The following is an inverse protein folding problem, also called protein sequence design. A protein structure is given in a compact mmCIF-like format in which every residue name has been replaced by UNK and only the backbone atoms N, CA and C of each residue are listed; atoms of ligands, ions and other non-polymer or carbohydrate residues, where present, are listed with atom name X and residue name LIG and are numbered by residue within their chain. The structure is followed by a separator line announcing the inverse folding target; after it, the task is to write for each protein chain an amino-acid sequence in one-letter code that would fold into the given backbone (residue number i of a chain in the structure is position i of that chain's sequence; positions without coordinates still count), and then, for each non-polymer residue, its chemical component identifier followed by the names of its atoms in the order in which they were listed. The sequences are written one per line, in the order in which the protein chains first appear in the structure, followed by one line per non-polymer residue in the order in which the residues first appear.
data_IF_700798597175
#
_entry.id   IF_700798597175
#
_cell.length_a   1.000
_cell.length_b   1.000
_cell.length_c   1.000
_cell.angle_alpha   90.00
_cell.angle_beta   90.00
_cell.angle_gamma   90.00
#
_symmetry.space_group_name_H-M   'P 1'
#
loop_
_entity.id
_entity.type
_entity.pdbx_description
1 polymer ?
2 non-polymer ?
3 non-polymer ?
4 non-polymer ?
5 non-polymer ?
6 non-polymer ?
7 water ?
#
# COMPACT_ATOMS: atom_id res chain seq x y z
N UNK A 1 15.47 -8.71 6.75
CA UNK A 1 14.97 -9.94 6.17
C UNK A 1 13.68 -9.68 5.39
N UNK A 2 12.93 -10.73 5.23
CA UNK A 2 11.70 -10.75 4.41
C UNK A 2 10.69 -9.75 4.95
N UNK A 3 10.44 -9.75 6.26
CA UNK A 3 9.44 -8.84 6.86
C UNK A 3 9.86 -7.38 6.65
N UNK A 4 11.12 -7.05 6.85
CA UNK A 4 11.55 -5.67 6.61
C UNK A 4 11.38 -5.33 5.14
N UNK A 5 11.65 -6.26 4.24
CA UNK A 5 11.52 -5.98 2.79
C UNK A 5 10.07 -5.65 2.48
N UNK A 6 9.11 -6.30 3.11
CA UNK A 6 7.68 -5.95 2.87
C UNK A 6 7.51 -4.48 3.24
N UNK A 7 8.06 -4.05 4.37
CA UNK A 7 7.95 -2.64 4.81
C UNK A 7 8.65 -1.71 3.82
N UNK A 8 9.84 -2.08 3.37
CA UNK A 8 10.59 -1.26 2.37
C UNK A 8 9.71 -1.09 1.13
N UNK A 9 9.23 -2.19 0.58
CA UNK A 9 8.46 -2.13 -0.68
C UNK A 9 7.20 -1.28 -0.44
N UNK A 10 6.52 -1.49 0.66
CA UNK A 10 5.28 -0.73 0.95
C UNK A 10 5.53 0.76 1.06
N UNK A 11 6.72 1.17 1.46
CA UNK A 11 7.06 2.59 1.63
C UNK A 11 7.21 3.33 0.31
N UNK A 12 7.27 2.62 -0.81
CA UNK A 12 7.34 3.28 -2.14
C UNK A 12 6.67 2.36 -3.16
N UNK A 13 5.46 1.92 -2.84
CA UNK A 13 4.92 0.70 -3.50
C UNK A 13 4.59 0.95 -4.96
N UNK A 14 4.12 2.16 -5.29
CA UNK A 14 3.75 2.51 -6.69
C UNK A 14 5.01 2.44 -7.58
N UNK A 15 6.16 2.92 -7.12
CA UNK A 15 7.41 2.86 -7.94
C UNK A 15 7.91 1.41 -7.95
N UNK A 16 7.96 0.72 -6.80
CA UNK A 16 8.51 -0.66 -6.80
C UNK A 16 7.65 -1.57 -7.66
N UNK A 17 6.33 -1.48 -7.51
CA UNK A 17 5.40 -2.34 -8.26
C UNK A 17 5.60 -2.15 -9.76
N UNK A 18 5.60 -0.89 -10.22
CA UNK A 18 5.80 -0.60 -11.64
C UNK A 18 7.18 -1.10 -12.10
N UNK A 19 8.22 -0.80 -11.34
CA UNK A 19 9.59 -1.16 -11.78
C UNK A 19 9.75 -2.69 -11.83
N UNK A 20 9.20 -3.41 -10.87
CA UNK A 20 9.33 -4.87 -10.88
C UNK A 20 8.51 -5.45 -12.02
N UNK A 21 7.29 -4.94 -12.24
CA UNK A 21 6.46 -5.47 -13.34
C UNK A 21 7.13 -5.17 -14.68
N UNK A 22 7.73 -3.99 -14.84
CA UNK A 22 8.46 -3.70 -16.09
C UNK A 22 9.66 -4.66 -16.22
N UNK A 23 10.37 -4.95 -15.12
CA UNK A 23 11.50 -5.89 -15.21
C UNK A 23 10.99 -7.25 -15.70
N UNK A 24 9.82 -7.66 -15.23
CA UNK A 24 9.19 -8.93 -15.68
C UNK A 24 8.86 -8.86 -17.17
N UNK A 25 8.13 -7.84 -17.58
CA UNK A 25 7.70 -7.75 -19.01
C UNK A 25 8.91 -7.65 -19.91
N UNK A 26 9.95 -6.96 -19.48
CA UNK A 26 11.14 -6.76 -20.35
C UNK A 26 11.95 -8.05 -20.40
N UNK A 27 12.04 -8.80 -19.30
CA UNK A 27 12.80 -10.08 -19.32
C UNK A 27 12.06 -11.13 -20.13
N UNK A 28 10.73 -11.11 -20.06
CA UNK A 28 9.87 -12.14 -20.66
C UNK A 28 8.86 -11.47 -21.60
N UNK A 29 9.30 -10.96 -22.75
CA UNK A 29 8.37 -10.20 -23.60
C UNK A 29 7.16 -11.02 -24.06
N UNK A 30 7.26 -12.35 -24.16
CA UNK A 30 6.11 -13.18 -24.60
C UNK A 30 5.00 -13.12 -23.56
N UNK A 31 5.30 -12.73 -22.32
CA UNK A 31 4.28 -12.67 -21.25
C UNK A 31 3.24 -11.58 -21.58
N UNK A 32 3.49 -10.73 -22.57
CA UNK A 32 2.46 -9.73 -23.02
C UNK A 32 1.32 -10.41 -23.76
N UNK A 33 1.35 -11.73 -23.96
CA UNK A 33 0.17 -12.50 -24.44
C UNK A 33 -0.97 -12.32 -23.43
N UNK A 34 -0.66 -12.03 -22.16
CA UNK A 34 -1.70 -11.81 -21.12
C UNK A 34 -1.91 -10.33 -20.84
N UNK A 35 -1.23 -9.43 -21.56
CA UNK A 35 -1.25 -7.96 -21.31
C UNK A 35 -1.23 -7.23 -22.67
N UNK A 36 -2.17 -7.59 -23.54
CA UNK A 36 -2.18 -7.20 -24.98
C UNK A 36 -2.16 -5.67 -25.14
N UNK A 37 -2.69 -4.94 -24.12
CA UNK A 37 -2.79 -3.46 -24.06
C UNK A 37 -1.41 -2.80 -23.90
N UNK A 38 -0.44 -3.52 -23.33
CA UNK A 38 0.91 -3.00 -23.00
C UNK A 38 1.90 -3.19 -24.15
N UNK A 39 1.44 -3.71 -25.28
CA UNK A 39 2.29 -3.91 -26.50
C UNK A 39 2.60 -2.54 -27.13
N UNK A 40 3.82 -2.37 -27.64
CA UNK A 40 4.20 -1.19 -28.43
C UNK A 40 4.36 0.07 -27.60
N UNK A 41 4.74 -0.11 -26.34
CA UNK A 41 4.88 0.98 -25.35
C UNK A 41 6.26 0.89 -24.67
N UNK A 42 6.95 2.02 -24.54
CA UNK A 42 8.16 2.09 -23.71
C UNK A 42 7.74 2.09 -22.23
N UNK A 43 8.71 1.88 -21.36
CA UNK A 43 8.43 1.96 -19.91
C UNK A 43 7.76 3.28 -19.53
N UNK A 44 8.27 4.42 -19.99
CA UNK A 44 7.69 5.72 -19.60
C UNK A 44 6.26 5.86 -20.15
N UNK A 45 5.94 5.31 -21.32
CA UNK A 45 4.56 5.33 -21.84
C UNK A 45 3.66 4.44 -20.97
N UNK A 46 4.14 3.27 -20.54
CA UNK A 46 3.32 2.38 -19.70
C UNK A 46 3.01 3.09 -18.39
N UNK A 47 3.98 3.78 -17.79
CA UNK A 47 3.76 4.43 -16.48
C UNK A 47 2.70 5.53 -16.61
N UNK A 48 2.44 6.01 -17.83
CA UNK A 48 1.46 7.08 -18.15
C UNK A 48 0.05 6.50 -18.34
N UNK A 49 -0.09 5.18 -18.43
CA UNK A 49 -1.36 4.48 -18.72
C UNK A 49 -2.07 4.17 -17.41
N UNK A 50 -3.27 4.68 -17.22
CA UNK A 50 -3.95 4.63 -15.92
C UNK A 50 -4.06 3.21 -15.42
N UNK A 51 -4.48 2.24 -16.22
CA UNK A 51 -4.69 0.89 -15.65
C UNK A 51 -3.33 0.26 -15.37
N UNK A 52 -2.30 0.56 -16.14
CA UNK A 52 -0.97 0.02 -15.80
C UNK A 52 -0.63 0.42 -14.37
N UNK A 53 -0.70 1.68 -14.00
CA UNK A 53 -0.31 2.07 -12.64
C UNK A 53 -1.29 1.52 -11.62
N UNK A 54 -2.60 1.66 -11.90
CA UNK A 54 -3.66 1.27 -10.93
C UNK A 54 -3.57 -0.24 -10.70
N UNK A 55 -3.64 -1.02 -11.77
CA UNK A 55 -3.70 -2.50 -11.65
C UNK A 55 -2.38 -3.00 -11.04
N UNK A 56 -1.27 -2.46 -11.45
CA UNK A 56 0.02 -2.97 -10.92
C UNK A 56 0.09 -2.66 -9.43
N UNK A 57 -0.35 -1.48 -9.01
CA UNK A 57 -0.35 -1.15 -7.57
C UNK A 57 -1.25 -2.13 -6.84
N UNK A 58 -2.44 -2.41 -7.37
CA UNK A 58 -3.38 -3.32 -6.68
C UNK A 58 -2.79 -4.74 -6.60
N UNK A 59 -2.13 -5.20 -7.65
CA UNK A 59 -1.47 -6.53 -7.65
C UNK A 59 -0.46 -6.54 -6.49
N UNK A 60 0.39 -5.51 -6.39
CA UNK A 60 1.47 -5.50 -5.40
C UNK A 60 0.88 -5.25 -4.01
N UNK A 61 -0.19 -4.49 -3.90
CA UNK A 61 -0.86 -4.32 -2.59
C UNK A 61 -1.20 -5.71 -2.05
N UNK A 62 -1.86 -6.53 -2.87
CA UNK A 62 -2.29 -7.86 -2.41
C UNK A 62 -1.06 -8.76 -2.24
N UNK A 63 -0.07 -8.66 -3.11
CA UNK A 63 1.16 -9.51 -2.96
C UNK A 63 1.79 -9.24 -1.60
N UNK A 64 1.87 -7.98 -1.21
CA UNK A 64 2.50 -7.63 0.07
C UNK A 64 1.65 -8.17 1.22
N UNK A 65 0.33 -8.21 1.12
CA UNK A 65 -0.56 -8.81 2.14
C UNK A 65 -0.28 -10.32 2.24
N UNK A 66 -0.17 -10.97 1.11
CA UNK A 66 0.10 -12.43 1.09
C UNK A 66 1.48 -12.69 1.72
N UNK A 67 2.47 -11.89 1.39
CA UNK A 67 3.81 -12.02 1.99
C UNK A 67 3.70 -11.76 3.49
N UNK A 68 2.93 -10.77 3.92
CA UNK A 68 2.85 -10.39 5.35
C UNK A 68 2.13 -11.48 6.15
N UNK A 69 1.14 -12.15 5.55
CA UNK A 69 0.39 -13.22 6.22
C UNK A 69 1.15 -14.54 6.21
N UNK A 70 2.24 -14.63 5.46
CA UNK A 70 3.06 -15.86 5.37
C UNK A 70 3.81 -16.11 6.69
N UNK A 71 4.19 -17.37 6.88
CA UNK A 71 5.09 -17.79 7.97
C UNK A 71 6.33 -18.37 7.28
N UNK A 72 7.52 -17.85 7.59
CA UNK A 72 8.77 -18.39 7.00
C UNK A 72 8.64 -18.46 5.47
N UNK A 73 8.01 -17.47 4.86
CA UNK A 73 7.90 -17.35 3.39
C UNK A 73 6.95 -18.39 2.80
N UNK A 74 6.11 -18.98 3.63
CA UNK A 74 5.09 -19.95 3.16
C UNK A 74 3.74 -19.27 3.28
N UNK A 75 3.04 -19.02 2.14
CA UNK A 75 1.77 -18.31 2.20
C UNK A 75 0.65 -19.18 2.79
N UNK A 76 -0.35 -18.54 3.35
CA UNK A 76 -1.60 -19.21 3.76
C UNK A 76 -2.23 -19.92 2.57
N UNK A 77 -2.76 -21.10 2.83
CA UNK A 77 -3.56 -21.83 1.83
C UNK A 77 -4.76 -20.97 1.39
N UNK A 78 -5.36 -20.18 2.27
CA UNK A 78 -6.52 -19.34 1.88
C UNK A 78 -6.09 -18.31 0.83
N UNK A 79 -4.89 -17.76 0.95
CA UNK A 79 -4.38 -16.78 -0.04
C UNK A 79 -4.12 -17.49 -1.38
N UNK A 80 -3.54 -18.69 -1.36
CA UNK A 80 -3.26 -19.43 -2.61
C UNK A 80 -4.60 -19.70 -3.31
N UNK A 81 -5.61 -20.11 -2.56
CA UNK A 81 -6.91 -20.49 -3.15
C UNK A 81 -7.57 -19.24 -3.74
N UNK A 82 -7.45 -18.09 -3.09
CA UNK A 82 -7.93 -16.80 -3.65
C UNK A 82 -7.26 -16.53 -5.01
N UNK A 83 -5.94 -16.67 -5.12
CA UNK A 83 -5.18 -16.35 -6.35
C UNK A 83 -5.51 -17.36 -7.47
N UNK A 84 -5.81 -18.61 -7.15
CA UNK A 84 -6.21 -19.60 -8.18
C UNK A 84 -7.63 -19.27 -8.68
N UNK A 85 -8.54 -18.94 -7.77
CA UNK A 85 -9.99 -18.85 -8.07
C UNK A 85 -10.32 -17.52 -8.77
N UNK A 86 -9.51 -16.49 -8.61
CA UNK A 86 -9.76 -15.15 -9.18
C UNK A 86 -10.08 -15.27 -10.68
N UNK A 87 -11.18 -14.69 -11.14
CA UNK A 87 -11.58 -14.77 -12.57
C UNK A 87 -10.50 -14.13 -13.46
N UNK A 88 -9.80 -13.13 -12.92
CA UNK A 88 -8.73 -12.38 -13.65
C UNK A 88 -7.56 -13.32 -13.91
N UNK A 89 -7.48 -14.42 -13.17
CA UNK A 89 -6.40 -15.42 -13.30
C UNK A 89 -6.84 -16.67 -14.04
N UNK A 90 -8.00 -16.66 -14.70
CA UNK A 90 -8.53 -17.88 -15.36
C UNK A 90 -7.54 -18.39 -16.41
N UNK A 91 -6.82 -17.50 -17.09
CA UNK A 91 -5.90 -17.89 -18.18
C UNK A 91 -4.53 -18.38 -17.72
N UNK A 92 -4.23 -18.37 -16.42
CA UNK A 92 -2.82 -18.43 -15.94
C UNK A 92 -2.37 -19.84 -15.56
N UNK A 93 -1.06 -20.06 -15.60
CA UNK A 93 -0.41 -21.30 -15.10
C UNK A 93 0.66 -20.91 -14.07
N UNK A 94 1.19 -21.88 -13.36
CA UNK A 94 2.16 -21.56 -12.29
C UNK A 94 3.42 -20.95 -12.91
N UNK A 95 3.73 -21.25 -14.17
CA UNK A 95 4.94 -20.72 -14.81
C UNK A 95 4.88 -19.21 -14.93
N UNK A 96 3.68 -18.64 -15.06
CA UNK A 96 3.53 -17.16 -15.11
C UNK A 96 4.05 -16.55 -13.79
N UNK A 97 3.68 -17.17 -12.69
CA UNK A 97 4.10 -16.74 -11.33
C UNK A 97 5.61 -16.96 -11.13
N UNK A 98 6.13 -18.12 -11.56
CA UNK A 98 7.58 -18.40 -11.47
C UNK A 98 8.35 -17.25 -12.12
N UNK A 99 7.98 -16.89 -13.34
CA UNK A 99 8.70 -15.86 -14.12
C UNK A 99 8.62 -14.53 -13.39
N UNK A 100 7.48 -14.19 -12.84
CA UNK A 100 7.33 -12.91 -12.09
C UNK A 100 8.35 -12.89 -10.95
N UNK A 101 8.45 -13.99 -10.19
CA UNK A 101 9.33 -14.01 -9.01
C UNK A 101 10.80 -14.11 -9.45
N UNK A 102 11.12 -14.74 -10.60
CA UNK A 102 12.51 -14.70 -11.11
C UNK A 102 12.89 -13.23 -11.33
N UNK A 103 12.03 -12.47 -12.00
CA UNK A 103 12.30 -11.04 -12.31
C UNK A 103 12.40 -10.23 -11.02
N UNK A 104 11.51 -10.47 -10.06
CA UNK A 104 11.50 -9.75 -8.76
C UNK A 104 12.82 -9.99 -8.02
N UNK A 105 13.26 -11.23 -7.96
CA UNK A 105 14.53 -11.57 -7.27
C UNK A 105 15.71 -10.91 -8.00
N UNK A 106 15.71 -10.97 -9.34
CA UNK A 106 16.79 -10.34 -10.13
C UNK A 106 16.82 -8.85 -9.79
N UNK A 107 15.66 -8.19 -9.78
CA UNK A 107 15.52 -6.75 -9.45
C UNK A 107 16.13 -6.46 -8.07
N UNK A 108 15.79 -7.31 -7.10
CA UNK A 108 16.32 -7.10 -5.73
C UNK A 108 17.85 -7.29 -5.72
N UNK A 109 18.35 -8.30 -6.42
CA UNK A 109 19.82 -8.53 -6.40
C UNK A 109 20.54 -7.33 -7.02
N UNK A 110 19.96 -6.72 -8.05
CA UNK A 110 20.59 -5.59 -8.78
C UNK A 110 20.52 -4.30 -7.97
N UNK A 111 19.62 -4.21 -6.99
CA UNK A 111 19.51 -3.01 -6.13
C UNK A 111 20.73 -2.94 -5.18
N UNK A 112 21.11 -1.74 -4.76
CA UNK A 112 22.15 -1.55 -3.73
C UNK A 112 21.64 -1.90 -2.34
N UNK A 113 20.35 -2.14 -2.18
CA UNK A 113 19.71 -2.28 -0.85
C UNK A 113 19.85 -3.72 -0.37
N UNK A 114 19.79 -3.88 0.93
CA UNK A 114 19.94 -5.18 1.62
C UNK A 114 18.62 -5.94 1.62
N UNK A 115 18.00 -6.09 0.43
CA UNK A 115 16.84 -7.01 0.27
C UNK A 115 17.32 -8.42 0.60
N UNK A 116 16.43 -9.21 1.17
CA UNK A 116 16.67 -10.64 1.44
C UNK A 116 16.24 -11.43 0.21
N UNK A 117 17.05 -11.38 -0.83
CA UNK A 117 16.63 -11.94 -2.14
C UNK A 117 16.35 -13.44 -2.01
N UNK A 118 17.12 -14.15 -1.20
CA UNK A 118 16.92 -15.62 -1.06
C UNK A 118 15.51 -15.88 -0.48
N UNK A 119 15.06 -15.07 0.47
CA UNK A 119 13.70 -15.24 1.02
C UNK A 119 12.64 -15.00 -0.05
N UNK A 120 12.84 -14.01 -0.90
CA UNK A 120 11.86 -13.77 -1.99
C UNK A 120 11.88 -14.91 -3.00
N UNK A 121 13.05 -15.50 -3.27
CA UNK A 121 13.13 -16.71 -4.12
C UNK A 121 12.31 -17.83 -3.48
N UNK A 122 12.52 -18.10 -2.20
CA UNK A 122 11.73 -19.11 -1.46
C UNK A 122 10.23 -18.78 -1.52
N UNK A 123 9.86 -17.54 -1.25
CA UNK A 123 8.44 -17.15 -1.25
C UNK A 123 7.83 -17.44 -2.63
N UNK A 124 8.53 -17.11 -3.71
CA UNK A 124 8.01 -17.39 -5.06
C UNK A 124 7.85 -18.88 -5.28
N UNK A 125 8.84 -19.67 -4.88
CA UNK A 125 8.79 -21.14 -5.03
C UNK A 125 7.65 -21.72 -4.20
N UNK A 126 7.45 -21.21 -2.98
CA UNK A 126 6.41 -21.70 -2.05
C UNK A 126 5.02 -21.24 -2.50
N UNK A 127 4.94 -20.06 -3.11
CA UNK A 127 3.64 -19.59 -3.65
C UNK A 127 3.26 -20.47 -4.85
N UNK A 128 4.22 -20.79 -5.71
CA UNK A 128 3.98 -21.67 -6.89
C UNK A 128 3.50 -23.04 -6.40
N UNK A 129 4.16 -23.62 -5.41
CA UNK A 129 3.74 -24.92 -4.80
C UNK A 129 2.31 -24.82 -4.27
N UNK A 130 1.97 -23.72 -3.59
CA UNK A 130 0.64 -23.54 -2.96
C UNK A 130 -0.42 -23.34 -4.04
N UNK A 131 -0.04 -22.65 -5.10
CA UNK A 131 -0.95 -22.45 -6.25
C UNK A 131 -1.22 -23.80 -6.89
N UNK A 132 -0.20 -24.63 -7.09
CA UNK A 132 -0.35 -25.98 -7.69
C UNK A 132 -1.25 -26.82 -6.78
N UNK A 133 -0.98 -26.82 -5.47
CA UNK A 133 -1.80 -27.59 -4.51
C UNK A 133 -3.26 -27.11 -4.56
N UNK A 134 -3.49 -25.81 -4.81
CA UNK A 134 -4.85 -25.23 -4.82
C UNK A 134 -5.48 -25.31 -6.22
N UNK A 135 -4.80 -25.94 -7.17
CA UNK A 135 -5.41 -26.41 -8.42
C UNK A 135 -5.07 -25.57 -9.64
N UNK A 136 -4.10 -24.68 -9.55
CA UNK A 136 -3.61 -23.96 -10.76
C UNK A 136 -2.80 -24.93 -11.62
N UNK A 137 -2.99 -24.90 -12.94
CA UNK A 137 -2.28 -25.77 -13.91
C UNK A 137 -0.86 -25.27 -14.12
N UNK B 1 -13.75 -6.73 11.42
CA UNK B 1 -13.15 -5.97 12.52
C UNK B 1 -11.99 -5.11 12.04
N UNK B 2 -11.21 -4.64 12.99
CA UNK B 2 -10.07 -3.72 12.74
C UNK B 2 -9.04 -4.35 11.81
N UNK B 3 -8.66 -5.61 12.05
CA UNK B 3 -7.64 -6.26 11.19
C UNK B 3 -8.19 -6.39 9.76
N UNK B 4 -9.45 -6.78 9.58
CA UNK B 4 -9.98 -6.84 8.20
C UNK B 4 -9.96 -5.44 7.58
N UNK B 5 -10.31 -4.41 8.33
CA UNK B 5 -10.30 -3.06 7.75
C UNK B 5 -8.91 -2.68 7.26
N UNK B 6 -7.87 -3.07 7.98
CA UNK B 6 -6.50 -2.80 7.50
C UNK B 6 -6.31 -3.49 6.16
N UNK B 7 -6.78 -4.71 6.00
CA UNK B 7 -6.66 -5.43 4.72
C UNK B 7 -7.49 -4.74 3.62
N UNK B 8 -8.72 -4.33 3.94
CA UNK B 8 -9.56 -3.60 2.97
C UNK B 8 -8.84 -2.33 2.49
N UNK B 9 -8.37 -1.54 3.45
CA UNK B 9 -7.70 -0.26 3.10
C UNK B 9 -6.43 -0.54 2.30
N UNK B 10 -5.62 -1.49 2.74
CA UNK B 10 -4.34 -1.79 2.04
C UNK B 10 -4.62 -2.27 0.61
N UNK B 11 -5.72 -2.99 0.39
CA UNK B 11 -5.96 -3.55 -0.94
C UNK B 11 -6.09 -2.46 -1.99
N UNK B 12 -6.58 -1.27 -1.62
CA UNK B 12 -6.72 -0.12 -2.54
C UNK B 12 -6.22 1.14 -1.83
N UNK B 13 -5.02 1.06 -1.30
CA UNK B 13 -4.44 2.05 -0.37
C UNK B 13 -4.58 3.47 -0.94
N UNK B 14 -4.10 3.68 -2.15
CA UNK B 14 -4.02 5.07 -2.64
C UNK B 14 -5.42 5.67 -2.74
N UNK B 15 -6.38 4.89 -3.23
CA UNK B 15 -7.74 5.41 -3.39
C UNK B 15 -8.35 5.82 -2.06
N UNK B 16 -8.27 4.95 -1.07
CA UNK B 16 -8.80 5.27 0.27
C UNK B 16 -8.01 6.43 0.88
N UNK B 17 -6.69 6.44 0.72
CA UNK B 17 -5.84 7.51 1.29
C UNK B 17 -6.28 8.87 0.74
N UNK B 18 -6.43 8.96 -0.57
CA UNK B 18 -6.86 10.23 -1.19
C UNK B 18 -8.25 10.62 -0.70
N UNK B 19 -9.19 9.69 -0.69
CA UNK B 19 -10.58 10.07 -0.36
C UNK B 19 -10.68 10.47 1.11
N UNK B 20 -9.96 9.79 2.00
CA UNK B 20 -10.03 10.16 3.43
C UNK B 20 -9.33 11.52 3.63
N UNK B 21 -8.17 11.71 3.02
CA UNK B 21 -7.46 12.98 3.19
C UNK B 21 -8.32 14.14 2.66
N UNK B 22 -8.97 13.94 1.51
CA UNK B 22 -9.86 15.00 0.97
C UNK B 22 -11.04 15.24 1.92
N UNK B 23 -11.59 14.20 2.51
CA UNK B 23 -12.70 14.38 3.47
C UNK B 23 -12.19 15.23 4.64
N UNK B 24 -10.98 14.93 5.11
CA UNK B 24 -10.35 15.72 6.19
C UNK B 24 -10.20 17.19 5.78
N UNK B 25 -9.54 17.45 4.65
CA UNK B 25 -9.30 18.86 4.22
C UNK B 25 -10.60 19.60 3.96
N UNK B 26 -11.62 18.92 3.47
CA UNK B 26 -12.90 19.60 3.18
C UNK B 26 -13.66 19.85 4.50
N UNK B 27 -13.58 18.94 5.48
CA UNK B 27 -14.29 19.14 6.77
C UNK B 27 -13.60 20.24 7.58
N UNK B 28 -12.28 20.33 7.48
CA UNK B 28 -11.45 21.25 8.30
C UNK B 28 -10.57 22.09 7.39
N UNK B 29 -11.15 23.04 6.65
CA UNK B 29 -10.36 23.80 5.67
C UNK B 29 -9.16 24.56 6.28
N UNK B 30 -9.24 24.95 7.55
CA UNK B 30 -8.10 25.64 8.20
C UNK B 30 -6.90 24.70 8.26
N UNK B 31 -7.11 23.39 8.20
CA UNK B 31 -5.99 22.43 8.27
C UNK B 31 -5.05 22.58 7.07
N UNK B 32 -5.47 23.26 6.00
CA UNK B 32 -4.56 23.57 4.86
C UNK B 32 -3.41 24.52 5.26
N UNK B 33 -3.44 25.07 6.45
CA UNK B 33 -2.26 25.78 7.01
C UNK B 33 -1.01 24.90 6.87
N UNK B 34 -1.22 23.59 7.04
CA UNK B 34 -0.18 22.54 7.04
C UNK B 34 0.13 22.06 5.62
N UNK B 35 -0.62 22.51 4.61
CA UNK B 35 -0.56 21.99 3.21
C UNK B 35 -0.72 23.13 2.20
N UNK B 36 0.16 24.13 2.28
CA UNK B 36 0.08 25.39 1.48
C UNK B 36 -0.08 25.03 0.00
N UNK B 37 0.66 24.00 -0.43
CA UNK B 37 0.74 23.40 -1.78
C UNK B 37 -0.65 23.14 -2.40
N UNK B 38 -1.65 22.87 -1.56
CA UNK B 38 -2.97 22.29 -1.91
C UNK B 38 -4.07 23.35 -1.85
N UNK B 39 -3.73 24.59 -1.53
CA UNK B 39 -4.71 25.71 -1.47
C UNK B 39 -5.18 26.04 -2.91
N UNK B 40 -6.46 26.31 -3.05
CA UNK B 40 -7.03 26.83 -4.31
C UNK B 40 -7.25 25.76 -5.35
N UNK B 41 -7.40 24.51 -4.93
CA UNK B 41 -7.53 23.37 -5.85
C UNK B 41 -8.71 22.49 -5.42
N UNK B 42 -9.45 22.03 -6.40
CA UNK B 42 -10.57 21.11 -6.21
C UNK B 42 -10.02 19.72 -5.95
N UNK B 43 -10.89 18.84 -5.53
CA UNK B 43 -10.51 17.44 -5.29
C UNK B 43 -9.83 16.85 -6.53
N UNK B 44 -10.46 16.99 -7.69
CA UNK B 44 -9.99 16.30 -8.91
C UNK B 44 -8.67 16.93 -9.35
N UNK B 45 -8.51 18.23 -9.03
CA UNK B 45 -7.30 19.05 -9.35
C UNK B 45 -6.11 18.57 -8.49
N UNK B 46 -6.37 18.20 -7.22
CA UNK B 46 -5.39 17.61 -6.29
C UNK B 46 -5.00 16.19 -6.74
N UNK B 47 -5.99 15.40 -7.13
CA UNK B 47 -5.72 13.99 -7.53
C UNK B 47 -4.85 13.93 -8.79
N UNK B 48 -4.65 15.05 -9.49
CA UNK B 48 -3.79 15.08 -10.70
C UNK B 48 -2.32 15.46 -10.40
N UNK B 49 -2.01 15.79 -9.13
CA UNK B 49 -0.69 16.24 -8.63
C UNK B 49 0.13 15.05 -8.07
N UNK B 50 1.30 14.77 -8.64
CA UNK B 50 2.09 13.57 -8.31
C UNK B 50 2.24 13.42 -6.81
N UNK B 51 2.73 14.46 -6.09
CA UNK B 51 3.08 14.34 -4.68
C UNK B 51 1.76 14.21 -3.94
N UNK B 52 0.60 14.67 -4.47
CA UNK B 52 -0.65 14.49 -3.71
C UNK B 52 -0.95 12.99 -3.55
N UNK B 53 -0.99 12.22 -4.63
CA UNK B 53 -1.22 10.77 -4.53
C UNK B 53 -0.06 10.07 -3.82
N UNK B 54 1.17 10.50 -4.10
CA UNK B 54 2.35 9.83 -3.52
C UNK B 54 2.40 10.06 -2.02
N UNK B 55 2.35 11.31 -1.55
CA UNK B 55 2.54 11.54 -0.10
C UNK B 55 1.30 11.03 0.62
N UNK B 56 0.10 11.14 0.04
CA UNK B 56 -1.10 10.64 0.77
C UNK B 56 -0.96 9.13 0.95
N UNK B 57 -0.54 8.43 -0.08
CA UNK B 57 -0.43 6.97 0.06
C UNK B 57 0.65 6.65 1.09
N UNK B 58 1.78 7.36 1.11
CA UNK B 58 2.86 7.01 2.06
C UNK B 58 2.42 7.33 3.49
N UNK B 59 1.66 8.39 3.68
CA UNK B 59 1.07 8.68 5.00
C UNK B 59 0.22 7.49 5.43
N UNK B 60 -0.67 7.09 4.54
CA UNK B 60 -1.66 6.03 4.85
C UNK B 60 -0.94 4.71 5.08
N UNK B 61 0.13 4.45 4.32
CA UNK B 61 0.92 3.23 4.50
C UNK B 61 1.48 3.18 5.93
N UNK B 62 2.07 4.27 6.40
CA UNK B 62 2.60 4.28 7.79
C UNK B 62 1.45 4.17 8.78
N UNK B 63 0.30 4.79 8.49
CA UNK B 63 -0.86 4.63 9.38
C UNK B 63 -1.26 3.16 9.49
N UNK B 64 -1.26 2.44 8.38
CA UNK B 64 -1.66 1.03 8.40
C UNK B 64 -0.60 0.18 9.12
N UNK B 65 0.69 0.52 8.97
CA UNK B 65 1.77 -0.15 9.73
C UNK B 65 1.54 0.03 11.25
N UNK B 66 1.24 1.25 11.68
CA UNK B 66 1.01 1.54 13.11
C UNK B 66 -0.25 0.80 13.56
N UNK B 67 -1.31 0.85 12.73
CA UNK B 67 -2.55 0.15 13.08
C UNK B 67 -2.31 -1.35 13.21
N UNK B 68 -1.55 -1.95 12.30
CA UNK B 68 -1.36 -3.42 12.34
C UNK B 68 -0.46 -3.82 13.53
N UNK B 69 0.45 -2.93 13.94
CA UNK B 69 1.32 -3.24 15.11
C UNK B 69 0.58 -3.00 16.42
N UNK B 70 -0.55 -2.32 16.42
CA UNK B 70 -1.33 -2.02 17.63
C UNK B 70 -1.87 -3.32 18.24
N UNK B 71 -2.13 -3.27 19.53
CA UNK B 71 -2.84 -4.35 20.27
C UNK B 71 -4.15 -3.77 20.77
N UNK B 72 -5.29 -4.38 20.47
CA UNK B 72 -6.60 -3.86 20.94
C UNK B 72 -6.71 -2.36 20.62
N UNK B 73 -6.26 -1.94 19.44
CA UNK B 73 -6.37 -0.55 18.95
C UNK B 73 -5.56 0.41 19.80
N UNK B 74 -4.55 -0.09 20.50
CA UNK B 74 -3.58 0.72 21.25
C UNK B 74 -2.26 0.67 20.51
N UNK B 75 -1.80 1.79 19.95
CA UNK B 75 -0.56 1.77 19.19
C UNK B 75 0.64 1.62 20.12
N UNK B 76 1.72 1.10 19.56
CA UNK B 76 3.00 1.04 20.29
C UNK B 76 3.50 2.46 20.59
N UNK B 77 4.09 2.61 21.76
CA UNK B 77 4.74 3.88 22.15
C UNK B 77 5.86 4.23 21.19
N UNK B 78 6.58 3.24 20.70
CA UNK B 78 7.67 3.52 19.73
C UNK B 78 7.10 4.11 18.42
N UNK B 79 5.94 3.66 17.99
CA UNK B 79 5.33 4.21 16.76
C UNK B 79 4.86 5.63 17.03
N UNK B 80 4.26 5.90 18.17
CA UNK B 80 3.85 7.27 18.53
C UNK B 80 5.09 8.18 18.52
N UNK B 81 6.20 7.73 19.09
CA UNK B 81 7.41 8.56 19.12
C UNK B 81 7.92 8.85 17.70
N UNK B 82 7.90 7.87 16.81
CA UNK B 82 8.29 8.11 15.38
C UNK B 82 7.45 9.28 14.86
N UNK B 83 6.14 9.27 15.08
CA UNK B 83 5.26 10.32 14.55
C UNK B 83 5.56 11.66 15.21
N UNK B 84 5.91 11.70 16.49
CA UNK B 84 6.27 12.97 17.16
C UNK B 84 7.60 13.52 16.61
N UNK B 85 8.56 12.66 16.30
CA UNK B 85 9.95 13.12 16.03
C UNK B 85 10.14 13.41 14.55
N UNK B 86 9.24 12.96 13.69
CA UNK B 86 9.38 13.25 12.25
C UNK B 86 9.51 14.75 12.04
N UNK B 87 10.54 15.18 11.32
CA UNK B 87 10.76 16.62 10.96
C UNK B 87 9.49 17.18 10.32
N UNK B 88 8.82 16.39 9.49
CA UNK B 88 7.64 16.89 8.72
C UNK B 88 6.47 17.17 9.68
N UNK B 89 6.55 16.71 10.93
CA UNK B 89 5.50 16.92 11.96
C UNK B 89 5.90 17.96 13.00
N UNK B 90 6.94 18.74 12.75
CA UNK B 90 7.50 19.73 13.69
C UNK B 90 6.41 20.72 14.15
N UNK B 91 5.53 21.14 13.24
CA UNK B 91 4.50 22.15 13.61
C UNK B 91 3.31 21.61 14.41
N UNK B 92 3.18 20.29 14.54
CA UNK B 92 1.84 19.69 14.78
C UNK B 92 1.54 19.53 16.26
N UNK B 93 0.25 19.49 16.59
CA UNK B 93 -0.25 19.18 17.95
C UNK B 93 -1.25 18.03 17.82
N UNK B 94 -1.66 17.49 18.94
CA UNK B 94 -2.48 16.25 18.90
C UNK B 94 -3.82 16.53 18.21
N UNK B 95 -4.29 17.77 18.27
CA UNK B 95 -5.55 18.19 17.65
C UNK B 95 -5.58 17.95 16.14
N UNK B 96 -4.45 18.10 15.47
CA UNK B 96 -4.33 17.81 14.02
C UNK B 96 -4.74 16.35 13.79
N UNK B 97 -4.21 15.45 14.61
CA UNK B 97 -4.47 13.98 14.48
C UNK B 97 -5.90 13.66 14.88
N UNK B 98 -6.43 14.30 15.93
CA UNK B 98 -7.83 14.07 16.36
C UNK B 98 -8.77 14.41 15.19
N UNK B 99 -8.52 15.54 14.51
CA UNK B 99 -9.38 15.92 13.37
C UNK B 99 -9.27 14.90 12.24
N UNK B 100 -8.08 14.45 11.91
CA UNK B 100 -7.91 13.45 10.84
C UNK B 100 -8.77 12.22 11.17
N UNK B 101 -8.68 11.72 12.40
CA UNK B 101 -9.43 10.52 12.77
C UNK B 101 -10.93 10.78 12.83
N UNK B 102 -11.35 11.98 13.23
CA UNK B 102 -12.81 12.29 13.15
C UNK B 102 -13.23 12.12 11.67
N UNK B 103 -12.47 12.66 10.74
CA UNK B 103 -12.84 12.57 9.30
C UNK B 103 -12.82 11.11 8.83
N UNK B 104 -11.82 10.35 9.25
CA UNK B 104 -11.67 8.94 8.83
C UNK B 104 -12.89 8.15 9.31
N UNK B 105 -13.26 8.33 10.57
CA UNK B 105 -14.41 7.60 11.16
C UNK B 105 -15.70 7.99 10.41
N UNK B 106 -15.88 9.28 10.15
CA UNK B 106 -17.09 9.72 9.41
C UNK B 106 -17.09 9.06 8.03
N UNK B 107 -15.94 9.05 7.35
CA UNK B 107 -15.85 8.40 6.02
C UNK B 107 -16.32 6.96 6.12
N UNK B 108 -15.84 6.24 7.12
CA UNK B 108 -16.19 4.83 7.26
C UNK B 108 -17.68 4.65 7.58
N UNK B 109 -18.25 5.52 8.40
CA UNK B 109 -19.69 5.41 8.75
C UNK B 109 -20.54 5.68 7.51
N UNK B 110 -20.09 6.56 6.62
CA UNK B 110 -20.86 6.93 5.40
C UNK B 110 -20.69 5.90 4.30
N UNK B 111 -19.68 5.05 4.40
CA UNK B 111 -19.45 4.02 3.37
C UNK B 111 -20.54 2.94 3.51
N UNK B 112 -20.76 2.20 2.46
CA UNK B 112 -21.73 1.09 2.55
C UNK B 112 -21.05 -0.15 3.10
N UNK B 113 -19.76 -0.07 3.43
CA UNK B 113 -18.96 -1.23 3.86
C UNK B 113 -19.02 -1.37 5.37
N UNK B 114 -18.85 -2.59 5.81
CA UNK B 114 -18.87 -2.97 7.24
C UNK B 114 -17.52 -2.67 7.90
N UNK B 115 -17.06 -1.44 7.83
CA UNK B 115 -15.89 -1.00 8.60
C UNK B 115 -16.24 -1.07 10.08
N UNK B 116 -15.24 -1.34 10.90
CA UNK B 116 -15.37 -1.33 12.38
C UNK B 116 -15.08 0.10 12.83
N UNK B 117 -16.02 1.00 12.59
CA UNK B 117 -15.83 2.44 12.86
C UNK B 117 -15.50 2.69 14.33
N UNK B 118 -16.10 1.94 15.25
CA UNK B 118 -15.83 2.15 16.69
C UNK B 118 -14.35 1.82 16.97
N UNK B 119 -13.80 0.78 16.37
CA UNK B 119 -12.36 0.46 16.61
C UNK B 119 -11.47 1.57 16.06
N UNK B 120 -11.80 2.14 14.90
CA UNK B 120 -11.00 3.27 14.36
C UNK B 120 -11.13 4.51 15.23
N UNK B 121 -12.32 4.79 15.74
CA UNK B 121 -12.53 5.97 16.61
C UNK B 121 -11.61 5.84 17.84
N UNK B 122 -11.60 4.63 18.39
CA UNK B 122 -10.80 4.24 19.59
C UNK B 122 -9.31 4.31 19.26
N UNK B 123 -8.89 3.70 18.17
CA UNK B 123 -7.49 3.78 17.68
C UNK B 123 -7.07 5.24 17.59
N UNK B 124 -7.91 6.12 17.00
CA UNK B 124 -7.58 7.53 16.90
C UNK B 124 -7.39 8.16 18.29
N UNK B 125 -8.29 7.88 19.23
CA UNK B 125 -8.19 8.42 20.61
C UNK B 125 -6.92 7.89 21.29
N UNK B 126 -6.63 6.62 21.07
CA UNK B 126 -5.45 6.00 21.74
C UNK B 126 -4.19 6.51 21.07
N UNK B 127 -4.22 6.80 19.77
CA UNK B 127 -3.04 7.38 19.12
C UNK B 127 -2.82 8.80 19.63
N UNK B 128 -3.85 9.63 19.77
CA UNK B 128 -3.71 11.00 20.33
C UNK B 128 -3.07 10.90 21.74
N UNK B 129 -3.56 9.98 22.55
CA UNK B 129 -3.03 9.76 23.93
C UNK B 129 -1.53 9.42 23.83
N UNK B 130 -1.22 8.45 22.97
CA UNK B 130 0.17 7.97 22.80
C UNK B 130 1.07 9.08 22.28
N UNK B 131 0.58 9.93 21.38
CA UNK B 131 1.36 11.09 20.89
C UNK B 131 1.67 12.04 22.04
N UNK B 132 0.72 12.32 22.89
CA UNK B 132 0.93 13.17 24.10
C UNK B 132 1.99 12.50 24.99
N UNK B 133 1.88 11.20 25.22
CA UNK B 133 2.85 10.49 26.08
C UNK B 133 4.24 10.52 25.45
N UNK B 134 4.35 10.54 24.13
CA UNK B 134 5.66 10.54 23.43
C UNK B 134 6.15 11.98 23.16
N UNK B 135 5.46 12.99 23.67
CA UNK B 135 6.00 14.37 23.71
C UNK B 135 5.37 15.39 22.78
N UNK B 136 4.23 15.08 22.17
CA UNK B 136 3.53 16.06 21.33
C UNK B 136 2.67 16.98 22.20
N UNK B 137 2.68 18.26 21.88
CA UNK B 137 1.82 19.26 22.56
C UNK B 137 0.39 19.15 22.05
#
# INVERSE_FOLDING_TARGET
GFKQDIATLRGDLRTYAQDIFLAFLNKYPDEKRNFKNYVGKSDQELKSMAKFGDHTEKVFNLMMEVADRATDCVPLASDASTLVQMKQHSGLTTGNFEKLFVALVEYMRASGQSFDSQSWDRFGKNLVSALSSAGMK
GFKQDIATLRGDLRTYAQDIFLAFLNKYPDEKRNFKNYVGKSDQELKSMAKFGDHTEKVFNLMMEVADRATDCVPLASDASTLVQMKQHSGLTTGNFEKLFVALVEYMRASGQSFDSQSWDRFGKNLVSALSSAGMK
#
